data_IF_982524054486
#
_entry.id   IF_982524054486
#
_cell.length_a   1.000
_cell.length_b   1.000
_cell.length_c   1.000
_cell.angle_alpha   90.00
_cell.angle_beta   90.00
_cell.angle_gamma   90.00
#
_symmetry.space_group_name_H-M   'P 1'
#
loop_
_entity.id
_entity.type
_entity.pdbx_description
1 polymer ?
#
# COMPACT_ATOMS: atom_id res chain seq x y z
N UNK A 1 6.90 8.06 -0.76
CA UNK A 1 6.19 9.13 -0.17
C UNK A 1 7.27 9.26 1.36
N UNK A 2 7.72 10.40 1.62
CA UNK A 2 8.36 10.46 3.05
C UNK A 2 7.50 10.21 3.85
N UNK A 3 7.98 8.77 4.32
CA UNK A 3 6.91 8.93 5.74
C UNK A 3 7.31 8.10 6.96
N UNK A 4 8.43 7.60 6.92
CA UNK A 4 9.29 7.04 7.79
C UNK A 4 11.10 7.96 7.86
N UNK A 5 11.38 8.22 9.15
CA UNK A 5 12.59 8.35 9.60
C UNK A 5 12.58 10.19 9.65
N UNK A 6 14.14 10.95 9.83
CA UNK A 6 13.72 12.52 9.80
C UNK A 6 13.66 12.61 8.93
N UNK A 7 13.16 12.34 7.29
CA UNK A 7 13.24 13.08 6.52
C UNK A 7 11.56 13.22 5.96
N UNK A 8 10.81 12.47 6.85
CA UNK A 8 9.38 12.63 6.87
C UNK A 8 8.95 13.88 7.95
N UNK A 9 8.95 14.90 6.52
CA UNK A 9 8.60 16.29 7.37
C UNK A 9 7.53 16.61 6.57
N UNK A 10 6.54 17.66 7.51
CA UNK A 10 5.54 18.11 6.61
C UNK A 10 5.82 18.50 4.75
N UNK A 11 7.51 19.90 5.32
CA UNK A 11 7.63 20.17 4.14
C UNK A 11 8.06 19.42 2.67
N UNK A 12 8.70 17.97 3.18
CA UNK A 12 8.82 16.77 2.17
C UNK A 12 7.80 16.23 1.53
N UNK A 13 6.96 15.75 2.37
CA UNK A 13 5.80 15.09 2.39
C UNK A 13 5.27 16.25 0.82
N UNK A 14 5.02 17.49 0.88
CA UNK A 14 4.40 18.21 -0.10
C UNK A 14 5.17 18.60 -1.11
N UNK A 15 6.48 18.43 -1.03
CA UNK A 15 7.16 18.62 -2.42
C UNK A 15 7.67 17.29 -3.47
N UNK A 16 7.22 16.60 -2.28
CA UNK A 16 7.42 15.14 -3.24
C UNK A 16 6.30 14.92 -3.77
N UNK A 17 5.18 15.11 -3.04
CA UNK A 17 3.42 15.30 -3.44
C UNK A 17 3.39 16.08 -5.04
N UNK A 18 3.47 16.96 -4.42
CA UNK A 18 3.34 18.24 -5.93
C UNK A 18 4.46 18.07 -6.84
N UNK A 19 5.25 17.55 -6.49
CA UNK A 19 6.36 17.15 -7.87
C UNK A 19 6.38 16.09 -8.23
N UNK A 20 5.48 14.77 -7.37
CA UNK A 20 5.61 13.87 -8.53
C UNK A 20 4.04 13.94 -9.03
N UNK A 21 2.81 14.76 -8.73
CA UNK A 21 1.55 15.61 -9.61
C UNK A 21 2.02 16.09 -10.97
N UNK A 22 3.14 16.81 -10.77
CA UNK A 22 3.69 17.82 -11.79
C UNK A 22 4.15 16.27 -13.13
N UNK A 23 4.44 15.69 -12.77
CA UNK A 23 5.53 14.59 -13.04
C UNK A 23 5.02 13.54 -13.74
N UNK A 24 3.53 13.28 -13.49
CA UNK A 24 2.60 13.03 -14.00
C UNK A 24 2.76 11.14 -13.60
N UNK A 25 3.51 11.17 -12.33
CA UNK A 25 3.34 9.82 -11.48
C UNK A 25 1.98 9.94 -11.07
N UNK A 26 1.82 8.31 -11.33
CA UNK A 26 0.17 7.68 -11.13
C UNK A 26 -0.44 7.94 -9.99
N UNK A 27 -0.05 7.63 -8.58
CA UNK A 27 -0.39 7.53 -6.91
C UNK A 27 0.75 7.40 -6.61
N UNK A 28 0.42 8.25 -5.25
CA UNK A 28 1.61 8.41 -4.20
C UNK A 28 1.09 7.23 -3.24
N UNK A 29 2.04 6.37 -2.50
CA UNK A 29 1.90 5.15 -1.46
C UNK A 29 2.52 5.56 -0.19
N UNK A 30 1.71 5.05 0.69
CA UNK A 30 2.16 4.81 2.06
C UNK A 30 2.01 3.68 2.98
N UNK A 31 2.28 3.47 3.87
CA UNK A 31 2.37 2.17 4.91
C UNK A 31 2.08 2.24 6.11
N UNK A 32 1.55 1.26 6.60
CA UNK A 32 1.19 1.41 8.07
C UNK A 32 2.90 0.76 8.86
N UNK A 33 2.83 1.53 9.82
CA UNK A 33 3.94 0.47 11.07
C UNK A 33 3.43 1.05 12.52
N UNK A 34 2.57 0.73 13.48
CA UNK A 34 1.82 1.34 14.96
C UNK A 34 2.94 1.16 15.93
N UNK A 35 3.68 -0.15 16.31
CA UNK A 35 4.83 -0.09 16.95
C UNK A 35 5.98 -0.72 16.50
N UNK A 36 7.30 -0.14 17.17
CA UNK A 36 8.65 -0.95 16.86
C UNK A 36 9.00 -1.09 17.86
N UNK A 37 9.14 -2.66 17.96
CA UNK A 37 8.78 -3.72 19.45
C UNK A 37 10.63 -3.28 19.89
N UNK A 38 10.91 -2.91 20.85
CA UNK A 38 12.06 -3.02 21.46
C UNK A 38 13.13 -4.28 21.49
N UNK A 39 14.25 -4.17 20.81
CA UNK A 39 14.81 -5.72 20.46
C UNK A 39 14.60 -6.38 19.17
N UNK A 40 13.82 -5.95 18.56
CA UNK A 40 12.80 -6.69 17.27
C UNK A 40 14.11 -6.28 16.32
N UNK A 41 14.03 -7.00 15.33
CA UNK A 41 15.22 -7.22 14.56
C UNK A 41 14.54 -6.47 13.29
N UNK A 42 13.43 -5.79 13.01
CA UNK A 42 13.24 -4.63 11.89
C UNK A 42 14.31 -3.38 11.62
N UNK A 43 14.32 -3.53 10.83
CA UNK A 43 15.47 -2.41 10.20
C UNK A 43 14.98 -1.02 10.30
N UNK A 44 15.86 0.42 10.19
CA UNK A 44 15.64 1.15 10.66
C UNK A 44 14.64 2.28 10.38
N UNK A 45 13.71 2.05 9.45
CA UNK A 45 12.58 2.45 8.81
C UNK A 45 11.57 2.64 9.20
N UNK A 46 11.82 1.38 9.98
CA UNK A 46 10.33 0.87 10.51
C UNK A 46 10.23 1.93 11.95
N UNK A 47 10.67 2.38 12.50
CA UNK A 47 11.25 3.22 14.03
C UNK A 47 10.39 4.53 14.15
N UNK A 48 10.22 5.13 12.97
CA UNK A 48 9.12 6.56 12.82
C UNK A 48 8.77 6.31 11.97
N UNK A 49 7.32 5.59 11.44
CA UNK A 49 6.15 5.58 10.76
C UNK A 49 5.09 6.25 10.93
N UNK A 50 4.79 7.27 10.33
CA UNK A 50 3.57 8.45 10.38
C UNK A 50 2.44 7.63 9.91
N UNK A 51 1.10 7.90 10.67
CA UNK A 51 0.22 7.45 10.41
C UNK A 51 -0.30 7.33 8.96
N UNK A 52 -0.60 6.13 7.92
CA UNK A 52 -0.83 6.48 6.58
C UNK A 52 -2.14 7.39 6.60
N UNK A 53 -3.06 7.05 6.87
CA UNK A 53 -4.38 7.65 6.28
C UNK A 53 -4.32 8.96 6.79
N UNK A 54 -3.79 9.87 8.09
CA UNK A 54 -3.44 10.75 8.15
C UNK A 54 -2.72 11.45 7.06
N UNK A 55 -1.23 11.03 6.92
CA UNK A 55 -0.84 11.40 6.01
C UNK A 55 -1.19 11.68 4.68
N UNK A 56 -2.13 10.88 4.32
CA UNK A 56 -3.03 10.67 3.00
C UNK A 56 -3.71 11.77 2.68
N UNK A 57 -4.87 12.04 4.18
CA UNK A 57 -5.78 12.95 4.34
C UNK A 57 -4.96 14.40 3.80
N UNK A 58 -3.80 14.66 4.36
CA UNK A 58 -2.84 15.58 4.22
C UNK A 58 -2.68 15.84 2.65
N UNK A 59 -2.42 14.80 1.88
CA UNK A 59 -1.81 14.79 0.40
C UNK A 59 -2.97 15.19 0.10
N UNK A 60 -4.13 14.43 0.21
CA UNK A 60 -5.61 15.21 -0.31
C UNK A 60 -6.34 16.27 -0.61
N UNK A 61 -5.56 17.15 0.43
CA UNK A 61 -5.91 18.93 0.52
C UNK A 61 -4.94 19.45 -0.17
N UNK A 62 -3.72 18.70 -1.02
CA UNK A 62 -2.98 20.27 -0.98
C UNK A 62 -2.28 19.19 -2.99
N UNK A 63 -3.07 18.19 -3.33
CA UNK A 63 -3.10 17.29 -4.84
C UNK A 63 -4.45 17.39 -5.42
N UNK A 64 -4.55 17.26 -6.54
CA UNK A 64 -5.49 17.26 -7.52
C UNK A 64 -6.12 16.52 -8.26
N UNK A 65 -4.92 15.76 -8.57
CA UNK A 65 -5.37 14.49 -10.08
C UNK A 65 -4.20 12.98 -9.40
N UNK A 66 -3.59 13.16 -8.76
CA UNK A 66 -2.54 12.18 -8.59
C UNK A 66 -3.12 11.63 -7.60
N UNK A 67 -3.32 10.03 -7.38
CA UNK A 67 -4.00 9.17 -6.80
C UNK A 67 -3.23 8.69 -5.05
N UNK A 68 -4.03 8.31 -4.43
CA UNK A 68 -3.46 7.76 -3.20
C UNK A 68 -3.88 6.56 -2.85
N UNK A 69 -2.64 6.32 -2.18
CA UNK A 69 -2.75 4.49 -1.84
C UNK A 69 -1.86 4.37 -1.06
N UNK A 70 -2.15 3.15 -0.23
CA UNK A 70 -1.58 2.83 1.19
C UNK A 70 -1.53 1.25 0.93
N UNK A 71 -0.20 0.86 0.90
CA UNK A 71 0.21 -0.42 1.02
C UNK A 71 1.16 -0.58 2.49
N UNK A 72 0.11 -0.75 3.30
CA UNK A 72 -0.88 -1.45 3.63
C UNK A 72 -1.39 -1.30 5.16
N UNK A 73 -2.83 -0.94 5.25
CA UNK A 73 -3.47 -0.49 6.82
C UNK A 73 -3.80 -2.40 7.00
N UNK A 74 -3.50 -2.86 8.45
CA UNK A 74 -3.87 -4.04 8.88
C UNK A 74 -5.10 -4.56 9.09
N UNK A 75 -5.48 -5.44 9.13
CA UNK A 75 -7.01 -5.32 9.27
C UNK A 75 -7.02 -6.03 10.87
N UNK A 76 -6.59 -6.19 11.68
CA UNK A 76 -6.84 -6.02 13.14
C UNK A 76 -6.97 -4.84 13.57
N UNK A 77 -7.37 -3.58 13.13
CA UNK A 77 -7.83 -2.41 13.51
C UNK A 77 -9.02 -3.14 13.25
N UNK A 78 -10.41 -2.29 14.16
CA UNK A 78 -11.82 -2.22 14.14
C UNK A 78 -12.25 -1.88 12.30
N UNK A 79 -12.97 -2.82 12.31
CA UNK A 79 -13.75 -2.41 10.51
C UNK A 79 -14.39 -1.16 10.59
N UNK A 80 -15.87 -1.08 11.55
CA UNK A 80 -16.20 0.16 10.93
C UNK A 80 -15.77 1.53 10.96
N UNK A 81 -14.89 1.64 11.96
CA UNK A 81 -14.06 2.68 11.91
C UNK A 81 -12.82 2.84 10.81
N UNK A 82 -12.53 2.21 10.53
CA UNK A 82 -11.48 2.08 8.90
C UNK A 82 -12.56 2.30 7.80
N UNK A 83 -13.94 1.77 7.93
CA UNK A 83 -14.72 1.80 6.69
C UNK A 83 -15.20 3.21 6.51
N UNK A 84 -15.16 4.00 7.97
CA UNK A 84 -15.73 5.19 7.86
C UNK A 84 -14.19 6.21 7.67
N UNK A 85 -13.47 6.15 7.96
CA UNK A 85 -12.06 6.77 7.75
C UNK A 85 -11.80 6.60 5.96
N UNK A 86 -11.84 5.71 5.36
CA UNK A 86 -11.74 5.48 4.40
C UNK A 86 -12.46 6.08 3.08
N UNK A 87 -13.86 5.92 4.09
CA UNK A 87 -15.12 6.41 2.70
C UNK A 87 -15.32 7.81 2.84
N UNK A 88 -14.59 8.81 4.18
CA UNK A 88 -14.27 10.26 4.22
C UNK A 88 -12.81 10.37 3.05
N UNK A 89 -11.62 10.24 3.17
CA UNK A 89 -11.00 9.84 2.66
C UNK A 89 -10.82 9.29 1.16
N UNK A 90 -11.74 9.02 0.78
CA UNK A 90 -12.15 8.78 -0.75
C UNK A 90 -13.31 10.07 -1.16
N UNK A 91 -13.81 10.39 -0.93
CA UNK A 91 -14.50 11.49 -0.97
C UNK A 91 -13.38 12.67 -0.95
N UNK A 92 -13.24 13.32 0.12
CA UNK A 92 -12.25 14.14 0.00
C UNK A 92 -11.46 14.20 -0.91
N UNK A 93 -10.71 13.03 -1.21
CA UNK A 93 -9.99 12.67 -2.36
C UNK A 93 -10.00 12.80 -4.20
N UNK A 94 -11.58 13.16 -3.50
CA UNK A 94 -12.66 12.78 -5.02
C UNK A 94 -12.81 11.97 -6.25
N UNK A 95 -12.33 10.60 -5.13
CA UNK A 95 -12.39 9.27 -5.65
C UNK A 95 -10.75 8.83 -6.05
N UNK A 96 -9.54 9.50 -5.25
CA UNK A 96 -8.64 8.99 -5.79
C UNK A 96 -7.44 7.83 -5.13
N UNK A 97 -8.74 7.71 -3.74
CA UNK A 97 -7.73 6.78 -3.06
C UNK A 97 -7.81 4.98 -3.40
N UNK A 98 -6.73 4.24 -3.26
CA UNK A 98 -7.27 3.21 -3.10
C UNK A 98 -6.56 2.83 -2.04
N UNK A 99 -7.13 1.33 -1.49
CA UNK A 99 -7.36 0.94 0.00
C UNK A 99 -6.54 -0.64 0.30
N UNK A 100 -5.31 -0.79 -0.23
CA UNK A 100 -4.49 -1.63 0.61
C UNK A 100 -4.38 -2.05 1.96
N UNK A 101 -4.93 -3.60 2.22
CA UNK A 101 -5.05 -4.22 3.52
C UNK A 101 -4.17 -4.99 3.74
N UNK A 102 -3.55 -5.37 4.95
CA UNK A 102 -2.77 -6.53 5.40
C UNK A 102 -3.04 -7.25 7.00
N UNK A 103 -2.57 -8.38 6.85
CA UNK A 103 -3.19 -9.30 7.86
C UNK A 103 -2.12 -8.64 8.65
N UNK A 104 -1.24 -8.37 8.59
CA UNK A 104 -0.41 -8.13 10.44
C UNK A 104 0.67 -8.96 10.40
N UNK A 105 1.92 -9.10 10.83
CA UNK A 105 2.76 -9.45 11.13
C UNK A 105 3.93 -9.50 12.19
N UNK A 106 3.76 -8.34 13.08
CA UNK A 106 4.27 -7.84 14.45
C UNK A 106 3.38 -8.18 15.27
N UNK A 107 4.10 -9.92 16.25
CA UNK A 107 3.32 -9.59 17.66
C UNK A 107 2.78 -8.69 18.35
N UNK A 108 3.42 -7.96 19.00
CA UNK A 108 3.28 -6.88 19.45
C UNK A 108 2.30 -5.72 18.93
N UNK A 109 2.21 -5.88 17.73
CA UNK A 109 1.14 -4.87 17.22
C UNK A 109 -0.43 -5.87 17.16
N UNK A 110 -0.12 -7.12 17.17
CA UNK A 110 -1.36 -7.85 17.43
C UNK A 110 -2.37 -8.17 19.33
N UNK A 111 -1.41 -8.16 19.95
CA UNK A 111 -1.21 -7.77 20.95
C UNK A 111 -1.81 -6.45 21.70
N UNK A 112 -1.15 -5.44 21.10
CA UNK A 112 -1.86 -4.31 21.45
C UNK A 112 -2.91 -3.65 20.40
N UNK A 113 -3.67 -4.67 20.13
CA UNK A 113 -5.01 -4.46 18.78
C UNK A 113 -5.95 -5.35 19.94
N UNK A 114 -5.35 -6.05 20.90
CA UNK A 114 -6.59 -7.53 21.39
C UNK A 114 -6.98 -7.89 20.56
N UNK A 115 -5.85 -8.85 19.83
CA UNK A 115 -6.13 -9.58 18.41
C UNK A 115 -5.66 -10.60 18.13
N UNK A 116 -6.15 -12.11 18.44
CA UNK A 116 -5.18 -13.24 18.08
C UNK A 116 -4.95 -13.30 16.66
N UNK A 117 -3.90 -13.71 16.67
CA UNK A 117 -3.00 -13.73 15.17
C UNK A 117 -3.37 -15.51 14.57
N UNK A 118 -3.35 -16.01 15.43
CA UNK A 118 -3.35 -17.67 14.74
C UNK A 118 -5.00 -17.39 13.67
N UNK A 119 -6.05 -16.44 13.48
CA UNK A 119 -7.06 -17.13 12.78
C UNK A 119 -7.24 -15.47 11.56
N UNK A 120 -6.16 -14.97 11.78
CA UNK A 120 -6.14 -13.41 10.99
C UNK A 120 -6.80 -13.85 9.89
N UNK A 121 -6.45 -14.75 8.75
CA UNK A 121 -6.74 -14.97 7.11
C UNK A 121 -8.33 -14.60 7.40
N UNK A 122 -9.26 -15.88 8.57
CA UNK A 122 -10.46 -15.67 8.38
C UNK A 122 -11.01 -14.50 9.22
N UNK A 123 -10.60 -13.74 9.81
CA UNK A 123 -10.93 -12.24 10.15
C UNK A 123 -10.72 -11.59 9.12
N UNK A 124 -9.50 -11.63 8.04
CA UNK A 124 -9.73 -10.53 7.32
C UNK A 124 -10.53 -10.75 6.27
N UNK A 125 -11.14 -12.00 5.88
CA UNK A 125 -12.09 -12.08 4.57
C UNK A 125 -12.98 -11.66 5.56
N UNK A 126 -13.55 -11.63 6.42
CA UNK A 126 -14.72 -11.19 6.97
C UNK A 126 -14.93 -9.72 7.09
N UNK A 127 -13.30 -9.01 7.32
CA UNK A 127 -13.15 -7.12 7.49
C UNK A 127 -13.14 -7.08 5.85
N UNK A 128 -13.16 -7.74 5.01
CA UNK A 128 -13.01 -7.12 3.48
C UNK A 128 -15.05 -6.96 3.45
N UNK A 129 -15.57 -7.72 3.84
CA UNK A 129 -16.69 -8.15 3.50
C UNK A 129 -17.17 -7.15 4.17
N UNK A 130 -17.26 -6.65 5.85
CA UNK A 130 -17.74 -5.41 6.39
C UNK A 130 -17.52 -4.23 6.03
N UNK A 131 -16.30 -3.97 5.27
CA UNK A 131 -16.19 -2.99 4.39
C UNK A 131 -16.46 -2.61 3.53
N UNK A 132 -16.96 -3.51 2.58
CA UNK A 132 -17.85 -3.13 0.97
C UNK A 132 -19.19 -3.30 1.79
N UNK A 133 -19.53 -4.01 2.58
CA UNK A 133 -21.30 -3.42 3.19
C UNK A 133 -21.43 -2.40 3.60
N UNK A 134 -20.20 -1.63 4.26
CA UNK A 134 -20.60 -0.82 5.26
C UNK A 134 -20.60 0.44 4.16
N UNK A 135 -19.98 0.12 2.94
CA UNK A 135 -19.69 1.49 1.92
C UNK A 135 -21.58 1.08 0.74
N UNK A 136 -21.36 -0.40 0.71
CA UNK A 136 -23.03 -0.29 -0.21
C UNK A 136 -25.08 -0.94 0.20
N UNK A 137 -24.32 -0.83 1.48
CA UNK A 137 -25.53 -1.24 1.83
C UNK A 137 -26.42 -0.03 2.85
N UNK A 138 -27.56 0.06 2.26
CA UNK A 138 -28.19 1.17 3.21
C UNK A 138 -28.29 1.32 4.29
N UNK A 139 -29.05 -0.17 4.68
CA UNK A 139 -28.82 -0.56 6.24
C UNK A 139 -27.67 -1.67 6.26
N UNK A 140 -26.52 -1.10 7.04
CA UNK A 140 -25.96 -2.22 7.23
C UNK A 140 -25.92 -2.84 8.74
N UNK A 141 -25.73 -4.15 8.65
CA UNK A 141 -26.43 -5.45 9.66
C UNK A 141 -25.32 -6.84 9.40
N UNK A 142 -24.91 -7.21 10.05
CA UNK A 142 -23.69 -8.60 10.31
C UNK A 142 -23.69 -9.19 11.58
N UNK A 143 -23.47 -10.41 11.37
CA UNK A 143 -23.78 -11.37 12.80
C UNK A 143 -22.48 -12.46 11.96
N UNK A 144 -21.08 -12.16 12.55
CA UNK A 144 -20.22 -13.00 11.51
C UNK A 144 -19.47 -13.46 12.90
N UNK A 145 -18.71 -14.06 12.58
CA UNK A 145 -17.61 -15.28 13.53
C UNK A 145 -16.56 -13.92 14.32
N UNK A 146 -16.11 -12.84 13.79
CA UNK A 146 -14.86 -11.61 14.31
C UNK A 146 -16.08 -10.25 14.73
N UNK A 147 -17.12 -10.37 13.98
CA UNK A 147 -17.69 -8.78 13.63
C UNK A 147 -19.19 -9.31 14.18
N UNK A 148 -19.63 -8.01 14.69
CA UNK A 148 -21.12 -8.04 15.02
C UNK A 148 -21.70 -6.44 15.06
N UNK A 149 -22.34 -6.15 14.26
CA UNK A 149 -23.13 -4.84 13.88
C UNK A 149 -24.63 -4.90 13.83
N UNK A 150 -25.35 -4.22 15.10
CA UNK A 150 -26.62 -4.04 14.93
C UNK A 150 -27.43 -3.46 13.76
N UNK A 151 -28.28 -3.40 12.94
CA UNK A 151 -28.86 -2.20 12.02
C UNK A 151 -28.88 -1.00 12.30
N UNK A 152 -28.04 -0.39 10.88
CA UNK A 152 -27.57 0.59 11.36
C UNK A 152 -27.44 1.37 10.14
N UNK A 153 -27.07 3.08 9.94
CA UNK A 153 -27.01 3.77 8.88
C UNK A 153 -25.83 3.94 8.67
N UNK A 154 -25.16 3.80 7.55
CA UNK A 154 -23.44 3.62 7.81
C UNK A 154 -22.96 5.54 6.62
N UNK A 155 -23.62 6.27 7.29
CA UNK A 155 -23.30 7.25 6.43
C UNK A 155 -22.02 8.52 6.65
N UNK A 156 -21.47 9.09 5.56
CA UNK A 156 -21.62 9.24 4.54
C UNK A 156 -20.99 7.90 3.66
N UNK A 157 -21.90 7.50 2.55
CA UNK A 157 -20.52 6.51 1.40
C UNK A 157 -19.73 6.93 0.76
N UNK A 158 -18.60 6.68 0.35
CA UNK A 158 -17.79 6.67 -0.36
C UNK A 158 -18.10 7.27 -1.45
N UNK A 159 -17.49 8.36 -1.93
CA UNK A 159 -18.07 9.46 -3.27
C UNK A 159 -16.91 9.30 -4.36
N UNK A 160 -16.68 9.46 -5.57
CA UNK A 160 -17.85 8.91 -6.14
C UNK A 160 -18.39 7.80 -6.47
N UNK A 161 -17.55 6.51 -5.87
CA UNK A 161 -17.44 5.24 -5.80
C UNK A 161 -16.99 4.74 -4.45
N UNK A 162 -16.55 3.58 -3.69
CA UNK A 162 -16.45 2.60 -3.18
C UNK A 162 -14.63 2.84 -3.56
N UNK A 163 -13.87 2.71 -2.69
CA UNK A 163 -12.07 2.61 -3.50
C UNK A 163 -12.23 1.12 -3.68
N UNK A 164 -10.90 0.77 -4.71
CA UNK A 164 -10.44 0.03 -5.13
C UNK A 164 -9.90 -1.20 -3.55
N UNK A 165 -10.03 -1.97 -3.63
CA UNK A 165 -9.59 -2.52 -1.93
C UNK A 165 -8.47 -3.72 -2.78
N UNK A 166 -6.75 -3.50 -2.11
CA UNK A 166 -6.13 -4.46 -2.42
C UNK A 166 -5.51 -4.90 -1.45
N UNK A 167 -5.29 -6.50 -1.62
CA UNK A 167 -4.80 -7.41 -0.47
C UNK A 167 -3.19 -7.75 -0.88
N UNK A 168 -2.31 -7.41 0.41
CA UNK A 168 -1.04 -7.77 0.40
C UNK A 168 -1.05 -9.42 1.29
N UNK A 169 0.11 -9.64 1.26
CA UNK A 169 0.81 -10.87 1.25
C UNK A 169 1.25 -11.70 0.37
N UNK A 170 2.47 -13.04 1.04
CA UNK A 170 3.68 -13.55 -0.08
C UNK A 170 3.15 -15.11 0.02
N UNK A 171 2.42 -15.44 1.06
CA UNK A 171 2.22 -17.10 1.13
C UNK A 171 1.28 -17.24 0.26
N UNK A 172 1.06 -18.50 -0.51
CA UNK A 172 0.18 -19.00 -1.02
C UNK A 172 -1.51 -18.65 -0.64
N UNK A 173 -1.63 -18.80 0.10
CA UNK A 173 -3.10 -19.27 1.02
C UNK A 173 -3.28 -16.99 1.12
N UNK A 174 -2.59 -16.20 1.05
CA UNK A 174 -2.73 -14.81 0.86
C UNK A 174 -2.81 -14.44 -0.42
N UNK A 175 -2.10 -15.14 -1.55
CA UNK A 175 -2.33 -15.04 -2.76
C UNK A 175 -3.71 -15.20 -3.55
N UNK A 176 -4.20 -16.65 -3.13
CA UNK A 176 -5.06 -16.87 -3.75
C UNK A 176 -6.30 -16.22 -3.31
N UNK A 177 -6.37 -15.93 -1.69
CA UNK A 177 -7.48 -14.87 -1.06
C UNK A 177 -7.67 -13.81 -1.64
N UNK A 178 -6.24 -13.01 -2.36
CA UNK A 178 -6.50 -11.86 -2.81
C UNK A 178 -7.23 -11.75 -4.65
N UNK A 179 -6.94 -13.11 -5.05
CA UNK A 179 -7.46 -13.59 -6.33
C UNK A 179 -8.87 -13.43 -6.40
N UNK A 180 -9.16 -14.31 -4.88
CA UNK A 180 -10.70 -14.71 -4.78
C UNK A 180 -11.62 -13.34 -4.24
N UNK A 181 -11.27 -12.58 -3.37
CA UNK A 181 -11.65 -11.51 -2.72
C UNK A 181 -11.52 -9.89 -3.00
N UNK A 182 -10.67 -9.72 -3.64
CA UNK A 182 -9.64 -8.33 -4.13
C UNK A 182 -9.79 -7.39 -5.52
N UNK A 183 -10.13 -6.16 -5.60
CA UNK A 183 -9.64 -5.70 -6.65
C UNK A 183 -8.02 -5.73 -7.34
N UNK A 184 -7.24 -6.41 -6.57
CA UNK A 184 -6.11 -6.52 -6.61
C UNK A 184 -5.16 -6.84 -5.51
N UNK A 185 -3.61 -7.19 -5.71
CA UNK A 185 -2.71 -7.67 -5.41
C UNK A 185 -1.50 -6.69 -5.00
N UNK A 186 -0.87 -6.45 -3.77
CA UNK A 186 -0.07 -5.61 -3.68
C UNK A 186 1.23 -6.36 -2.79
N UNK A 187 2.51 -6.59 -3.61
CA UNK A 187 3.51 -6.95 -3.06
C UNK A 187 4.14 -6.55 -2.00
N UNK A 188 5.36 -7.55 -1.03
CA UNK A 188 5.76 -6.76 0.15
C UNK A 188 7.09 -6.12 -0.44
N UNK A 189 7.92 -5.14 0.47
CA UNK A 189 8.87 -4.50 0.48
C UNK A 189 10.00 -5.65 0.59
N UNK A 190 10.11 -6.99 1.05
CA UNK A 190 10.63 -7.76 0.72
C UNK A 190 10.25 -9.17 -0.15
N UNK A 191 9.82 -8.47 -1.28
CA UNK A 191 9.51 -9.64 -2.40
C UNK A 191 10.07 -9.98 -3.04
N UNK A 192 10.55 -10.78 -3.96
CA UNK A 192 11.73 -11.33 -4.43
C UNK A 192 10.76 -11.30 -5.50
N UNK A 193 11.19 -10.26 -6.12
CA UNK A 193 10.64 -9.82 -7.77
C UNK A 193 10.94 -10.73 -8.83
N UNK A 194 12.40 -11.76 -8.48
CA UNK A 194 12.49 -13.09 -9.66
C UNK A 194 11.48 -13.39 -9.31
N UNK A 195 10.38 -13.97 -8.57
CA UNK A 195 9.45 -14.82 -8.64
C UNK A 195 7.92 -13.85 -9.08
N UNK A 196 7.86 -12.81 -9.36
CA UNK A 196 6.89 -12.34 -9.20
C UNK A 196 5.68 -12.44 -10.14
N UNK A 197 5.82 -13.45 -11.11
CA UNK A 197 4.79 -13.63 -12.46
C UNK A 197 4.35 -14.76 -11.74
N UNK A 198 4.91 -15.60 -11.18
CA UNK A 198 4.55 -16.80 -10.63
C UNK A 198 3.18 -16.40 -9.46
N UNK A 199 3.43 -15.00 -8.52
CA UNK A 199 2.52 -14.58 -7.45
C UNK A 199 1.61 -14.28 -8.39
N UNK A 200 1.81 -13.54 -9.67
CA UNK A 200 0.71 -12.92 -10.41
C UNK A 200 -0.32 -13.88 -11.05
N UNK A 201 0.26 -15.11 -11.38
CA UNK A 201 -0.87 -16.55 -11.79
C UNK A 201 -1.31 -17.03 -11.14
N UNK A 202 -0.72 -16.63 -9.79
CA UNK A 202 -1.21 -17.74 -8.75
C UNK A 202 -2.28 -16.87 -8.18
N UNK A 203 -2.66 -15.65 -8.12
CA UNK A 203 -3.46 -14.62 -7.94
C UNK A 203 -4.55 -14.72 -8.98
N UNK A 204 -4.28 -14.57 -10.24
CA UNK A 204 -4.96 -15.20 -11.69
C UNK A 204 -6.12 -16.01 -11.38
N UNK A 205 -5.30 -17.32 -11.47
CA UNK A 205 -5.75 -18.49 -10.95
C UNK A 205 -7.05 -18.53 -10.17
N UNK A 206 -6.40 -17.99 -8.94
CA UNK A 206 -7.77 -18.23 -7.81
C UNK A 206 -8.75 -17.43 -7.56
N UNK A 207 -8.62 -16.04 -8.98
CA UNK A 207 -9.83 -15.17 -9.26
C UNK A 207 -11.02 -15.84 -10.44
N UNK A 208 -9.95 -16.56 -11.55
CA UNK A 208 -10.85 -17.72 -12.43
C UNK A 208 -11.37 -18.25 -11.83
N UNK A 209 -11.39 -19.86 -10.98
CA UNK A 209 -11.39 -20.75 -9.99
C UNK A 209 -13.01 -19.76 -8.83
N UNK A 210 -13.11 -18.47 -8.77
CA UNK A 210 -13.70 -17.72 -8.06
C UNK A 210 -15.42 -16.92 -9.03
N UNK A 211 -15.05 -17.28 -10.25
CA UNK A 211 -15.47 -16.64 -11.41
C UNK A 211 -15.35 -15.48 -11.37
N UNK A 212 -14.08 -14.84 -11.24
CA UNK A 212 -14.39 -12.89 -11.43
C UNK A 212 -13.33 -12.99 -12.89
N UNK A 213 -13.25 -11.92 -13.60
CA UNK A 213 -12.02 -11.56 -14.49
C UNK A 213 -11.05 -11.26 -14.05
N UNK A 214 -9.35 -12.29 -14.07
CA UNK A 214 -7.97 -11.76 -13.49
C UNK A 214 -7.90 -10.86 -14.51
N UNK A 215 -8.40 -10.16 -15.52
CA UNK A 215 -7.56 -9.17 -16.51
C UNK A 215 -8.00 -7.84 -15.51
N UNK A 216 -9.09 -7.83 -14.93
CA UNK A 216 -9.97 -6.28 -13.96
C UNK A 216 -8.96 -6.25 -12.81
N UNK A 217 -7.68 -7.23 -12.36
CA UNK A 217 -7.15 -7.05 -11.12
C UNK A 217 -6.14 -6.20 -10.88
N UNK A 218 -5.81 -5.62 -10.43
CA UNK A 218 -4.62 -4.81 -10.29
C UNK A 218 -3.23 -5.55 -9.60
N UNK A 219 -2.89 -5.69 -9.88
CA UNK A 219 -1.13 -5.98 -10.11
C UNK A 219 -0.29 -4.95 -9.34
N UNK A 220 -0.12 -4.50 -7.68
CA UNK A 220 0.62 -3.28 -7.64
C UNK A 220 2.35 -3.98 -6.94
N UNK A 221 3.55 -3.34 -7.55
CA UNK A 221 4.69 -4.04 -6.82
C UNK A 221 5.28 -2.69 -6.28
N UNK A 222 5.42 -3.25 -4.63
CA UNK A 222 6.02 -2.26 -3.85
C UNK A 222 7.71 -2.59 -4.24
N UNK A 223 8.42 -1.16 -5.10
CA UNK A 223 9.60 -1.69 -5.82
C UNK A 223 10.85 -0.98 -4.58
N UNK A 224 11.02 -1.84 -4.04
CA UNK A 224 12.37 -1.15 -3.35
C UNK A 224 13.56 -0.44 -3.88
N UNK A 225 13.58 0.52 -4.40
CA UNK A 225 14.50 1.32 -5.18
C UNK A 225 15.86 2.16 -4.43
N UNK A 226 16.56 1.34 -4.76
CA UNK A 226 17.99 2.13 -4.74
C UNK A 226 19.20 2.50 -6.02
N UNK A 227 18.82 3.86 -5.96
CA UNK A 227 20.19 4.41 -7.09
C UNK A 227 21.64 4.13 -6.08
N UNK A 228 22.17 3.42 -7.45
CA UNK A 228 24.11 4.03 -7.26
C UNK A 228 24.49 4.06 -7.97
N UNK A 229 25.66 4.51 -8.12
CA UNK A 229 26.16 5.57 -9.14
C UNK A 229 27.42 4.56 -10.17
N UNK A 230 27.45 3.31 -9.54
CA UNK A 230 28.34 1.93 -10.61
C UNK A 230 27.52 1.01 -10.40
N UNK A 231 27.36 0.02 -11.56
CA UNK A 231 26.78 -1.31 -11.42
C UNK A 231 27.41 -2.44 -10.26
N UNK A 232 27.05 -3.16 -9.65
CA UNK A 232 26.84 -3.91 -8.96
C UNK A 232 26.73 -5.22 -8.74
N UNK A 233 26.42 -5.73 -6.88
CA UNK A 233 25.72 -7.01 -7.07
C UNK A 233 24.14 -6.67 -7.22
N UNK A 234 23.48 -7.36 -7.96
CA UNK A 234 21.99 -6.69 -8.60
C UNK A 234 20.99 -7.70 -8.09
N UNK A 235 20.32 -6.90 -7.34
CA UNK A 235 19.13 -7.17 -6.94
C UNK A 235 18.12 -6.32 -7.94
N UNK A 236 16.74 -6.55 -8.55
CA UNK A 236 16.03 -6.08 -8.76
C UNK A 236 15.79 -4.56 -8.39
N UNK A 237 15.55 -3.42 -8.97
CA UNK A 237 15.53 -1.80 -8.61
C UNK A 237 16.60 -1.30 -7.47
N UNK A 238 18.00 -1.78 -7.56
CA UNK A 238 18.92 -1.79 -6.85
C UNK A 238 20.17 -1.43 -8.12
N UNK A 239 20.93 -0.21 -8.65
CA UNK A 239 21.47 -0.35 -9.62
C UNK A 239 21.52 1.44 -10.29
N UNK A 240 22.35 1.07 -11.42
CA UNK A 240 22.61 2.22 -12.15
C UNK A 240 20.90 2.71 -12.47
N UNK A 241 20.80 4.05 -13.04
CA UNK A 241 19.44 4.66 -13.71
C UNK A 241 18.94 3.73 -14.77
N UNK A 242 19.66 3.26 -15.86
CA UNK A 242 19.45 2.16 -16.89
C UNK A 242 19.14 1.50 -16.04
N UNK A 243 19.47 0.57 -15.42
CA UNK A 243 19.34 -1.23 -15.19
C UNK A 243 18.03 -0.82 -14.28
N UNK A 244 17.72 0.55 -13.55
CA UNK A 244 16.16 0.28 -12.97
C UNK A 244 14.91 0.78 -14.42
N UNK A 245 15.69 1.31 -14.61
CA UNK A 245 14.38 1.34 -16.47
C UNK A 245 14.24 0.10 -16.52
N UNK A 246 15.67 -0.43 -16.70
CA UNK A 246 14.95 -2.17 -18.22
C UNK A 246 13.93 -2.99 -16.68
N UNK A 247 14.27 -2.46 -14.89
CA UNK A 247 13.56 -3.34 -14.10
C UNK A 247 12.51 -3.21 -14.44
N UNK A 248 12.20 -1.83 -14.19
CA UNK A 248 10.39 -1.18 -14.48
C UNK A 248 9.84 -1.72 -15.85
N UNK A 249 10.68 -1.84 -17.30
CA UNK A 249 10.03 -2.86 -18.47
C UNK A 249 9.86 -4.20 -18.19
N UNK A 250 10.71 -4.69 -17.51
CA UNK A 250 10.83 -6.17 -17.30
C UNK A 250 9.85 -6.43 -16.26
N UNK A 251 9.60 -5.15 -15.17
CA UNK A 251 7.86 -5.86 -14.39
C UNK A 251 7.11 -5.75 -15.21
N UNK A 252 7.05 -4.35 -15.76
CA UNK A 252 5.58 -4.78 -16.68
C UNK A 252 5.33 -5.81 -17.74
N UNK A 253 6.08 -6.55 -18.01
CA UNK A 253 6.51 -8.11 -19.18
C UNK A 253 5.79 -8.90 -17.92
N UNK A 254 5.86 -9.06 -16.91
CA UNK A 254 6.06 -10.01 -15.85
C UNK A 254 4.17 -9.70 -15.80
N UNK A 255 3.76 -8.91 -15.79
CA UNK A 255 2.24 -8.88 -15.66
C UNK A 255 2.00 -7.67 -14.70
N UNK A 256 3.02 -6.72 -13.88
CA UNK A 256 2.74 -5.94 -12.99
C UNK A 256 2.27 -4.63 -13.50
N UNK A 257 1.25 -4.18 -13.31
CA UNK A 257 -0.06 -3.22 -13.73
C UNK A 257 0.78 -1.71 -13.12
N UNK A 258 1.17 -1.63 -11.61
CA UNK A 258 1.85 -0.75 -11.24
C UNK A 258 2.73 -0.95 -10.34
N UNK A 259 3.91 -0.11 -10.30
CA UNK A 259 4.92 0.12 -9.34
C UNK A 259 5.60 1.23 -8.76
N UNK A 260 5.52 1.25 -7.48
CA UNK A 260 5.70 2.85 -7.14
C UNK A 260 7.22 2.43 -6.35
N UNK A 261 8.29 3.24 -6.72
CA UNK A 261 9.50 3.57 -5.72
C UNK A 261 9.26 3.82 -4.42
N UNK A 262 10.11 2.75 -3.53
CA UNK A 262 9.24 3.14 -2.08
C UNK A 262 11.33 2.93 -1.74
N UNK A 263 11.31 4.80 -1.50
CA UNK A 263 13.32 5.37 -1.35
C UNK A 263 13.09 4.48 0.46
N UNK A 264 11.96 5.31 1.25
CA UNK A 264 11.97 4.40 2.66
C UNK A 264 12.86 3.56 3.45
N UNK A 265 13.25 2.70 2.53
CA UNK A 265 14.00 1.66 2.54
C UNK A 265 15.93 1.72 2.33
N UNK A 266 15.96 2.87 1.51
CA UNK A 266 17.37 3.36 1.07
C UNK A 266 18.18 3.74 2.05
N UNK A 267 18.86 3.42 2.24
CA UNK A 267 19.88 4.28 3.78
C UNK A 267 20.15 5.36 3.59
N UNK A 268 20.53 5.99 2.35
CA UNK A 268 20.91 6.86 1.88
C UNK A 268 19.65 8.46 1.63
N UNK A 269 18.53 7.57 1.81
CA UNK A 269 17.38 8.70 2.33
C UNK A 269 16.96 8.68 3.41
N UNK A 270 17.22 7.35 4.52
CA UNK A 270 16.51 7.00 5.59
C UNK A 270 16.97 7.98 7.00
N UNK A 271 18.52 7.85 6.82
CA UNK A 271 19.68 7.99 7.83
C UNK A 271 20.55 9.51 7.35
N UNK A 272 20.41 10.21 5.75
CA UNK A 272 20.36 11.18 5.57
C UNK A 272 19.81 12.56 6.54
N UNK A 273 21.16 13.56 6.34
CA UNK A 273 19.95 14.75 6.19
C UNK A 273 18.87 15.02 5.69
N UNK A 274 17.94 15.47 6.64
CA UNK A 274 16.09 15.70 5.83
C UNK A 274 16.60 16.50 4.32
N UNK A 275 17.12 17.77 4.39
CA UNK A 275 17.45 18.56 3.27
C UNK A 275 17.94 17.43 2.20
N UNK A 276 19.17 16.92 2.50
CA UNK A 276 20.12 15.88 1.63
C UNK A 276 18.74 15.30 1.43
N UNK A 277 18.40 14.21 1.59
CA UNK A 277 17.23 13.17 1.91
C UNK A 277 16.16 13.44 0.70
N UNK A 278 15.43 14.88 0.53
CA UNK A 278 14.51 15.36 -0.04
C UNK A 278 15.55 15.98 -1.21
N UNK A 279 16.33 17.00 -1.13
CA UNK A 279 17.01 16.86 -2.91
C UNK A 279 17.29 15.31 -3.56
N UNK A 280 17.85 14.39 -3.11
CA UNK A 280 18.18 13.34 -3.66
C UNK A 280 16.52 12.41 -4.27
N UNK A 281 15.51 12.32 -3.12
CA UNK A 281 14.38 12.05 -3.68
C UNK A 281 14.09 13.23 -4.64
N UNK A 282 13.86 14.25 -4.84
CA UNK A 282 13.67 14.86 -5.86
C UNK A 282 14.21 14.87 -7.10
N UNK A 283 15.49 14.68 -6.84
CA UNK A 283 16.24 14.00 -8.05
C UNK A 283 16.03 12.47 -9.06
N UNK A 284 15.60 11.66 -8.09
CA UNK A 284 15.51 10.46 -8.81
C UNK A 284 13.42 10.78 -8.98
N UNK A 285 12.70 11.54 -8.81
CA UNK A 285 11.58 11.82 -9.32
C UNK A 285 11.36 11.65 -10.76
N UNK A 286 12.98 12.79 -10.75
CA UNK A 286 12.66 13.59 -11.70
C UNK A 286 13.47 12.42 -12.74
N UNK A 287 14.40 11.57 -12.81
CA UNK A 287 15.19 10.28 -13.65
C UNK A 287 14.28 9.13 -13.31
N UNK A 288 13.21 9.08 -12.93
CA UNK A 288 12.29 8.10 -12.98
C UNK A 288 10.91 8.25 -13.55
N UNK A 289 10.21 9.43 -13.81
CA UNK A 289 9.49 10.02 -14.06
C UNK A 289 8.73 9.07 -15.18
N UNK A 290 7.80 8.81 -15.35
CA UNK A 290 6.88 8.25 -16.01
C UNK A 290 7.13 9.15 -17.88
N UNK A 291 7.71 8.18 -18.69
CA UNK A 291 7.24 8.71 -20.07
C UNK A 291 6.25 9.21 -20.60
N UNK A 292 5.92 10.72 -21.08
CA UNK A 292 5.37 11.21 -21.45
C UNK A 292 4.13 10.10 -22.61
#
# INVERSE_FOLDING_TARGET
MPQAGAWATPEAMRAVATRAERLGYHELWTFQRMLYPVGHPMGPTYRSVHDPLITLAYLAGITERIRLGVAVVNAFLQPVPLAKQLATLQTVSRGRLTAGLGLGWVPEEFEAAGVDPARRGRRGEEFVEVLRMMWGAEVVEHRGEFYRISPSHADPKPSPAPPPILLGGTAEVALRRAGRLADGWVSSSREDLSGIAARIALVKSAAEEAGRDPGALRFVCRGVTRVRPEPGERRRLTGTLEEIRDDVAWLAEQGVTDLFHDLNFDPHVVTADPAEALRHAEELLEALAPSA
#
